data_IF_621065660419
#
_entry.id   IF_621065660419
#
_cell.length_a   1.000
_cell.length_b   1.000
_cell.length_c   1.000
_cell.angle_alpha   90.00
_cell.angle_beta   90.00
_cell.angle_gamma   90.00
#
_symmetry.space_group_name_H-M   'P 1'
#
loop_
_entity.id
_entity.type
_entity.pdbx_description
1 polymer ?
2 non-polymer ?
3 non-polymer ?
4 water ?
#
# COMPACT_ATOMS: atom_id res chain seq x y z
N UNK A 13 -33.57 -0.14 -12.11
CA UNK A 13 -32.44 -1.05 -11.71
C UNK A 13 -31.26 -0.88 -12.67
N UNK A 14 -30.14 -0.40 -12.13
CA UNK A 14 -28.89 -0.22 -12.90
C UNK A 14 -27.77 -1.19 -12.49
N UNK A 15 -27.94 -1.86 -11.35
CA UNK A 15 -26.98 -2.86 -10.89
C UNK A 15 -25.58 -2.29 -10.73
N UNK A 16 -24.59 -3.01 -11.26
CA UNK A 16 -23.19 -2.59 -11.17
C UNK A 16 -22.87 -1.34 -12.04
N UNK A 17 -23.82 -0.89 -12.86
CA UNK A 17 -23.71 0.39 -13.61
C UNK A 17 -24.38 1.57 -12.87
N UNK A 18 -24.44 1.47 -11.54
CA UNK A 18 -24.92 2.54 -10.68
C UNK A 18 -23.78 3.49 -10.35
N UNK A 19 -24.00 4.76 -10.63
CA UNK A 19 -23.05 5.81 -10.29
C UNK A 19 -22.87 6.01 -8.77
N UNK A 20 -21.70 6.54 -8.39
CA UNK A 20 -21.39 6.90 -7.01
C UNK A 20 -22.48 7.83 -6.50
N UNK A 21 -23.09 7.51 -5.35
CA UNK A 21 -24.09 8.43 -4.83
C UNK A 21 -23.47 9.80 -4.42
N UNK A 22 -24.11 10.90 -4.79
CA UNK A 22 -23.65 12.21 -4.33
C UNK A 22 -23.75 12.27 -2.82
N UNK A 23 -22.80 12.95 -2.21
CA UNK A 23 -22.87 13.22 -0.78
C UNK A 23 -24.12 14.06 -0.50
N UNK A 24 -24.87 13.76 0.58
CA UNK A 24 -26.04 14.58 0.84
C UNK A 24 -25.67 16.06 1.06
N UNK A 25 -26.48 16.97 0.54
CA UNK A 25 -26.24 18.40 0.71
C UNK A 25 -26.12 18.79 2.16
N UNK A 26 -26.86 18.14 3.05
CA UNK A 26 -26.81 18.51 4.47
C UNK A 26 -25.38 18.34 5.03
N UNK A 27 -24.64 17.38 4.50
CA UNK A 27 -23.26 17.17 4.95
C UNK A 27 -22.40 18.36 4.49
N UNK A 28 -22.54 18.74 3.21
CA UNK A 28 -21.76 19.83 2.66
C UNK A 28 -21.99 21.10 3.48
N UNK A 29 -23.26 21.33 3.84
CA UNK A 29 -23.64 22.53 4.57
C UNK A 29 -23.16 22.64 6.02
N UNK A 30 -22.56 21.58 6.55
CA UNK A 30 -21.91 21.66 7.87
C UNK A 30 -20.57 22.39 7.81
N UNK A 31 -19.99 22.51 6.62
CA UNK A 31 -18.73 23.20 6.44
C UNK A 31 -19.01 24.67 6.09
N UNK A 32 -17.96 25.47 6.09
CA UNK A 32 -18.04 26.87 5.67
C UNK A 32 -17.30 27.17 4.35
N UNK A 33 -17.50 26.33 3.36
CA UNK A 33 -16.70 26.37 2.15
C UNK A 33 -17.38 27.01 0.92
N UNK A 34 -18.63 27.38 1.09
CA UNK A 34 -19.34 28.09 0.02
C UNK A 34 -19.27 27.35 -1.31
N UNK A 35 -19.61 26.07 -1.24
CA UNK A 35 -19.49 25.18 -2.40
C UNK A 35 -20.59 25.46 -3.43
N UNK A 36 -20.17 25.55 -4.69
CA UNK A 36 -21.03 25.82 -5.84
C UNK A 36 -21.24 24.57 -6.72
N UNK A 37 -20.23 23.71 -6.83
CA UNK A 37 -20.26 22.56 -7.74
C UNK A 37 -19.68 21.31 -7.02
N UNK A 38 -20.27 20.16 -7.28
CA UNK A 38 -19.79 18.88 -6.72
C UNK A 38 -19.90 17.78 -7.75
N UNK A 39 -18.89 16.93 -7.83
CA UNK A 39 -18.98 15.76 -8.69
C UNK A 39 -18.06 14.67 -8.16
N UNK A 40 -18.43 13.43 -8.39
CA UNK A 40 -17.62 12.30 -8.02
C UNK A 40 -16.38 12.31 -8.89
N UNK A 41 -15.28 11.87 -8.31
CA UNK A 41 -14.06 11.65 -9.06
C UNK A 41 -13.33 10.50 -8.37
N UNK A 42 -13.47 9.31 -8.93
CA UNK A 42 -12.88 8.13 -8.31
C UNK A 42 -13.62 7.86 -7.02
N UNK A 43 -12.87 7.63 -5.96
CA UNK A 43 -13.50 7.30 -4.66
C UNK A 43 -13.64 8.52 -3.74
N UNK A 44 -13.46 9.71 -4.29
CA UNK A 44 -13.79 10.94 -3.57
C UNK A 44 -14.77 11.78 -4.36
N UNK A 45 -15.30 12.77 -3.69
CA UNK A 45 -16.12 13.77 -4.33
C UNK A 45 -15.37 15.09 -4.32
N UNK A 46 -15.34 15.76 -5.47
CA UNK A 46 -14.68 17.05 -5.59
C UNK A 46 -15.71 18.15 -5.33
N UNK A 47 -15.39 19.05 -4.42
CA UNK A 47 -16.21 20.21 -4.11
C UNK A 47 -15.46 21.48 -4.56
N UNK A 48 -16.15 22.38 -5.27
CA UNK A 48 -15.51 23.54 -5.82
C UNK A 48 -16.28 24.81 -5.40
N UNK A 49 -15.56 25.84 -4.97
CA UNK A 49 -16.17 27.13 -4.59
C UNK A 49 -16.23 28.06 -5.81
N UNK A 50 -16.68 29.28 -5.59
CA UNK A 50 -16.86 30.21 -6.71
C UNK A 50 -15.56 30.68 -7.38
N UNK A 51 -14.44 30.50 -6.70
CA UNK A 51 -13.14 30.83 -7.25
C UNK A 51 -12.48 29.62 -7.90
N UNK A 52 -13.13 28.47 -7.85
CA UNK A 52 -12.56 27.26 -8.40
C UNK A 52 -11.64 26.51 -7.44
N UNK A 53 -11.55 26.96 -6.19
CA UNK A 53 -10.77 26.22 -5.21
C UNK A 53 -11.46 24.91 -4.93
N UNK A 54 -10.68 23.84 -4.90
CA UNK A 54 -11.17 22.47 -4.80
C UNK A 54 -10.92 21.87 -3.41
N UNK A 55 -11.84 21.00 -3.00
CA UNK A 55 -11.72 20.18 -1.80
C UNK A 55 -12.08 18.76 -2.18
N UNK A 56 -11.43 17.80 -1.51
CA UNK A 56 -11.73 16.38 -1.66
C UNK A 56 -12.58 15.92 -0.48
N UNK A 57 -13.77 15.43 -0.73
CA UNK A 57 -14.66 14.93 0.32
C UNK A 57 -14.74 13.41 0.18
N UNK A 58 -14.52 12.73 1.30
CA UNK A 58 -14.50 11.28 1.35
C UNK A 58 -15.66 10.75 2.19
N UNK A 59 -16.44 9.86 1.59
CA UNK A 59 -17.40 9.06 2.29
C UNK A 59 -16.66 7.80 2.76
N UNK A 60 -16.64 7.59 4.07
CA UNK A 60 -15.91 6.49 4.66
C UNK A 60 -16.82 5.68 5.59
N UNK A 61 -16.40 4.46 5.90
CA UNK A 61 -17.05 3.67 6.92
C UNK A 61 -16.20 3.58 8.19
N UNK A 62 -15.11 4.34 8.28
CA UNK A 62 -14.32 4.33 9.52
C UNK A 62 -15.13 4.89 10.67
N UNK A 63 -14.87 4.39 11.87
CA UNK A 63 -15.52 4.91 13.06
C UNK A 63 -15.06 6.33 13.36
N UNK A 64 -15.95 7.15 13.96
CA UNK A 64 -15.52 8.50 14.32
C UNK A 64 -14.29 8.53 15.21
N UNK A 65 -14.20 7.61 16.17
CA UNK A 65 -13.02 7.55 17.04
C UNK A 65 -11.73 7.31 16.24
N UNK A 66 -11.84 6.49 15.20
CA UNK A 66 -10.73 6.20 14.32
C UNK A 66 -10.35 7.45 13.52
N UNK A 67 -11.37 8.16 13.03
CA UNK A 67 -11.09 9.41 12.31
C UNK A 67 -10.32 10.40 13.21
N UNK A 68 -10.73 10.50 14.46
CA UNK A 68 -10.05 11.37 15.40
C UNK A 68 -8.58 11.03 15.63
N UNK A 69 -8.26 9.74 15.90
CA UNK A 69 -6.86 9.40 16.08
C UNK A 69 -6.05 9.58 14.78
N UNK A 70 -6.69 9.34 13.64
CA UNK A 70 -6.03 9.53 12.37
C UNK A 70 -5.61 10.98 12.21
N UNK A 71 -6.53 11.92 12.47
CA UNK A 71 -6.20 13.35 12.44
C UNK A 71 -5.11 13.69 13.44
N UNK A 72 -5.24 13.20 14.67
CA UNK A 72 -4.21 13.46 15.69
C UNK A 72 -2.83 12.93 15.32
N UNK A 73 -2.80 11.77 14.68
CA UNK A 73 -1.55 11.22 14.17
C UNK A 73 -0.90 12.16 13.18
N UNK A 74 -1.68 12.63 12.21
CA UNK A 74 -1.13 13.56 11.23
C UNK A 74 -0.71 14.87 11.87
N UNK A 75 -1.46 15.39 12.82
CA UNK A 75 -1.02 16.62 13.46
C UNK A 75 0.25 16.41 14.27
N UNK A 76 0.37 15.23 14.90
CA UNK A 76 1.64 14.90 15.57
C UNK A 76 2.81 14.89 14.58
N UNK A 77 2.61 14.19 13.48
CA UNK A 77 3.63 14.12 12.44
C UNK A 77 4.02 15.53 11.97
N UNK A 78 3.02 16.38 11.80
CA UNK A 78 3.27 17.75 11.38
C UNK A 78 4.12 18.56 12.36
N UNK A 79 3.87 18.38 13.66
CA UNK A 79 4.68 19.04 14.71
C UNK A 79 6.14 18.56 14.65
N UNK A 80 6.36 17.38 14.07
CA UNK A 80 7.70 16.85 13.82
C UNK A 80 8.26 17.24 12.44
N UNK A 81 7.52 18.02 11.64
CA UNK A 81 8.04 18.49 10.36
C UNK A 81 7.39 17.88 9.13
N UNK A 82 6.49 16.91 9.32
CA UNK A 82 5.91 16.21 8.18
C UNK A 82 4.95 17.12 7.41
N UNK A 83 5.10 17.12 6.09
CA UNK A 83 4.29 17.98 5.21
C UNK A 83 3.50 17.19 4.18
N UNK A 84 3.73 15.89 4.05
CA UNK A 84 3.33 15.15 2.86
C UNK A 84 1.96 14.51 2.97
N UNK A 85 0.97 15.35 3.30
CA UNK A 85 -0.39 14.87 3.45
C UNK A 85 -1.38 15.98 3.12
N UNK A 86 -2.54 15.55 2.66
CA UNK A 86 -3.64 16.48 2.41
C UNK A 86 -4.22 16.94 3.74
N UNK A 87 -4.42 18.24 3.85
CA UNK A 87 -4.83 18.85 5.09
C UNK A 87 -6.33 18.80 5.32
N UNK A 88 -6.74 18.38 6.51
CA UNK A 88 -8.12 18.22 6.85
C UNK A 88 -8.78 19.58 7.10
N UNK A 89 -10.02 19.70 6.64
CA UNK A 89 -10.85 20.88 6.85
C UNK A 89 -11.89 20.52 7.89
N UNK A 90 -12.11 21.39 8.85
CA UNK A 90 -13.08 21.14 9.91
C UNK A 90 -14.41 21.79 9.59
N UNK A 91 -15.47 21.31 10.23
CA UNK A 91 -16.80 21.83 10.06
C UNK A 91 -16.92 23.20 10.77
N UNK A 92 -18.09 23.80 10.63
CA UNK A 92 -18.37 25.05 11.29
C UNK A 92 -18.34 24.93 12.82
N UNK A 93 -18.54 23.72 13.33
CA UNK A 93 -18.40 23.46 14.76
C UNK A 93 -17.01 22.91 15.18
N UNK A 94 -16.04 23.01 14.29
CA UNK A 94 -14.67 22.56 14.57
C UNK A 94 -14.48 21.04 14.59
N UNK A 95 -15.45 20.29 14.08
CA UNK A 95 -15.33 18.83 14.07
C UNK A 95 -14.52 18.39 12.86
N UNK A 96 -13.74 17.31 13.00
CA UNK A 96 -12.93 16.85 11.85
C UNK A 96 -13.67 15.95 10.84
N UNK A 97 -14.95 15.64 11.13
CA UNK A 97 -15.76 14.79 10.25
C UNK A 97 -17.21 15.20 10.45
N UNK A 98 -18.06 14.66 9.58
CA UNK A 98 -19.51 14.68 9.75
C UNK A 98 -19.96 13.22 9.75
N UNK A 99 -20.78 12.87 10.72
CA UNK A 99 -21.35 11.53 10.77
C UNK A 99 -22.81 11.67 10.33
N UNK A 100 -23.20 10.94 9.30
CA UNK A 100 -24.58 11.04 8.79
C UNK A 100 -24.92 9.77 8.01
N UNK A 101 -26.10 9.21 8.28
CA UNK A 101 -26.59 8.08 7.51
C UNK A 101 -25.65 6.88 7.52
N UNK A 102 -25.00 6.64 8.68
CA UNK A 102 -24.06 5.54 8.88
C UNK A 102 -22.73 5.67 8.17
N UNK A 103 -22.43 6.85 7.64
CA UNK A 103 -21.12 7.13 7.05
C UNK A 103 -20.40 8.23 7.82
N UNK A 104 -19.07 8.17 7.77
CA UNK A 104 -18.21 9.20 8.31
C UNK A 104 -17.63 9.95 7.12
N UNK A 105 -17.94 11.23 7.01
CA UNK A 105 -17.42 12.08 5.95
C UNK A 105 -16.31 12.94 6.47
N UNK A 106 -15.24 13.06 5.69
CA UNK A 106 -14.20 14.04 6.01
C UNK A 106 -13.67 14.66 4.74
N UNK A 107 -13.15 15.88 4.91
CA UNK A 107 -12.81 16.75 3.80
C UNK A 107 -11.36 17.19 3.96
N UNK A 108 -10.65 17.23 2.83
CA UNK A 108 -9.30 17.80 2.79
C UNK A 108 -9.19 18.86 1.71
N UNK A 109 -8.19 19.72 1.88
CA UNK A 109 -7.81 20.62 0.80
C UNK A 109 -7.44 19.74 -0.37
N UNK A 110 -7.63 20.24 -1.59
CA UNK A 110 -7.22 19.52 -2.76
C UNK A 110 -5.73 19.56 -2.95
N UNK A 111 -5.17 18.43 -3.36
CA UNK A 111 -3.77 18.33 -3.70
C UNK A 111 -3.62 18.18 -5.20
N UNK A 112 -2.97 19.16 -5.81
CA UNK A 112 -2.70 19.12 -7.25
C UNK A 112 -1.59 18.11 -7.50
N UNK A 113 -1.82 17.24 -8.46
CA UNK A 113 -0.82 16.20 -8.79
C UNK A 113 -1.41 15.05 -9.59
N UNK A 114 -0.58 14.07 -9.88
CA UNK A 114 -1.00 12.91 -10.63
C UNK A 114 -0.69 11.68 -9.80
N UNK A 115 -1.46 10.61 -10.00
CA UNK A 115 -1.19 9.37 -9.29
C UNK A 115 0.24 8.95 -9.66
N UNK A 116 1.03 8.55 -8.67
CA UNK A 116 2.42 8.22 -8.91
C UNK A 116 2.54 7.10 -9.94
N UNK A 117 3.53 7.24 -10.81
CA UNK A 117 3.85 6.26 -11.78
C UNK A 117 4.96 5.40 -11.18
N UNK A 118 4.57 4.24 -10.68
CA UNK A 118 5.51 3.36 -9.99
C UNK A 118 6.49 2.68 -10.96
N UNK A 119 6.39 2.97 -12.24
CA UNK A 119 7.41 2.54 -13.20
C UNK A 119 8.52 3.55 -13.44
N UNK A 120 8.44 4.72 -12.78
CA UNK A 120 9.44 5.77 -12.89
C UNK A 120 10.24 5.85 -11.62
N UNK A 121 11.56 5.69 -11.70
CA UNK A 121 12.37 5.82 -10.51
C UNK A 121 12.14 7.08 -9.69
N UNK A 122 11.96 8.21 -10.37
CA UNK A 122 11.73 9.45 -9.67
C UNK A 122 10.46 9.41 -8.79
N UNK A 123 9.40 8.82 -9.33
CA UNK A 123 8.15 8.76 -8.61
C UNK A 123 8.23 7.77 -7.45
N UNK A 124 8.91 6.66 -7.69
CA UNK A 124 9.17 5.69 -6.62
C UNK A 124 10.03 6.30 -5.51
N UNK A 125 11.04 7.06 -5.93
CA UNK A 125 11.94 7.72 -5.00
C UNK A 125 11.16 8.61 -4.04
N UNK A 126 10.29 9.45 -4.63
CA UNK A 126 9.56 10.41 -3.83
C UNK A 126 8.46 9.77 -2.95
N UNK A 127 7.84 8.72 -3.48
CA UNK A 127 6.90 7.94 -2.65
C UNK A 127 7.60 7.31 -1.44
N UNK A 128 8.75 6.70 -1.68
CA UNK A 128 9.55 6.11 -0.61
C UNK A 128 9.96 7.18 0.40
N UNK A 129 10.44 8.32 -0.07
CA UNK A 129 10.86 9.40 0.81
C UNK A 129 9.71 9.79 1.74
N UNK A 130 8.56 10.02 1.13
CA UNK A 130 7.39 10.44 1.88
C UNK A 130 6.97 9.36 2.92
N UNK A 131 6.91 8.12 2.48
CA UNK A 131 6.55 7.04 3.41
C UNK A 131 7.54 6.96 4.59
N UNK A 132 8.82 7.09 4.29
CA UNK A 132 9.84 7.09 5.33
C UNK A 132 9.68 8.26 6.29
N UNK A 133 9.37 9.42 5.73
CA UNK A 133 9.14 10.61 6.56
C UNK A 133 7.95 10.41 7.49
N UNK A 134 6.88 9.83 6.96
CA UNK A 134 5.70 9.56 7.78
C UNK A 134 6.03 8.62 8.94
N UNK A 135 6.79 7.58 8.64
CA UNK A 135 7.14 6.59 9.65
C UNK A 135 7.99 7.24 10.73
N UNK A 136 8.96 8.05 10.31
CA UNK A 136 9.86 8.71 11.25
C UNK A 136 9.09 9.71 12.14
N UNK A 137 8.24 10.52 11.50
CA UNK A 137 7.50 11.57 12.20
C UNK A 137 6.47 11.05 13.19
N UNK A 138 6.15 9.75 13.11
CA UNK A 138 5.15 9.15 13.98
C UNK A 138 5.73 8.14 14.98
N UNK A 139 7.06 8.11 15.07
CA UNK A 139 7.73 7.22 16.03
C UNK A 139 7.17 7.52 17.42
N UNK A 140 6.94 6.46 18.18
CA UNK A 140 6.47 6.60 19.55
C UNK A 140 5.04 7.14 19.71
N UNK A 141 4.33 7.41 18.61
CA UNK A 141 2.99 7.98 18.71
C UNK A 141 1.95 6.87 18.79
N UNK A 142 1.25 6.80 19.91
CA UNK A 142 0.16 5.84 20.12
C UNK A 142 0.51 4.46 19.58
N UNK A 143 1.64 3.98 20.06
CA UNK A 143 2.23 2.74 19.55
C UNK A 143 1.37 1.49 19.76
N UNK A 144 0.61 1.46 20.85
CA UNK A 144 -0.24 0.31 21.14
C UNK A 144 -1.66 0.44 20.58
N UNK A 145 -1.91 1.44 19.73
CA UNK A 145 -3.22 1.55 19.09
C UNK A 145 -3.39 0.56 17.93
N UNK A 146 -4.54 -0.11 17.95
CA UNK A 146 -4.96 -1.05 16.89
C UNK A 146 -6.45 -0.84 16.56
N UNK A 152 -0.41 -7.94 14.55
CA UNK A 152 0.63 -8.17 13.55
C UNK A 152 1.20 -9.58 13.65
N UNK A 153 0.94 -10.37 12.60
CA UNK A 153 1.46 -11.72 12.48
C UNK A 153 1.77 -12.00 11.01
N UNK A 154 2.85 -11.42 10.53
CA UNK A 154 3.21 -11.55 9.11
C UNK A 154 3.59 -13.00 8.79
N UNK A 155 4.32 -13.69 9.66
CA UNK A 155 4.64 -15.09 9.41
C UNK A 155 3.36 -15.92 9.18
N UNK A 156 2.39 -15.79 10.09
CA UNK A 156 1.17 -16.60 10.01
C UNK A 156 0.40 -16.32 8.75
N UNK A 157 0.38 -15.07 8.33
CA UNK A 157 -0.31 -14.67 7.10
C UNK A 157 0.28 -15.40 5.90
N UNK A 158 1.61 -15.36 5.79
CA UNK A 158 2.27 -15.99 4.67
C UNK A 158 2.25 -17.53 4.77
N UNK A 159 2.34 -18.07 6.00
CA UNK A 159 2.22 -19.52 6.15
C UNK A 159 0.87 -20.02 5.63
N UNK A 160 -0.19 -19.27 5.96
CA UNK A 160 -1.53 -19.64 5.52
C UNK A 160 -1.65 -19.57 4.00
N UNK A 161 -1.04 -18.53 3.42
CA UNK A 161 -1.05 -18.36 1.96
C UNK A 161 -0.29 -19.49 1.26
N UNK A 162 0.81 -19.93 1.86
CA UNK A 162 1.55 -21.04 1.28
C UNK A 162 0.70 -22.33 1.31
N UNK A 163 0.09 -22.60 2.45
CA UNK A 163 -0.75 -23.78 2.58
C UNK A 163 -1.89 -23.76 1.57
N UNK A 164 -2.45 -22.58 1.35
CA UNK A 164 -3.52 -22.40 0.35
C UNK A 164 -3.00 -22.67 -1.08
N UNK A 165 -1.86 -22.05 -1.39
CA UNK A 165 -1.27 -22.21 -2.72
C UNK A 165 -1.00 -23.68 -3.05
N UNK A 166 -0.41 -24.42 -2.10
CA UNK A 166 -0.14 -25.84 -2.29
C UNK A 166 -1.43 -26.64 -2.52
N UNK A 167 -2.46 -26.35 -1.73
CA UNK A 167 -3.75 -27.01 -1.91
C UNK A 167 -4.37 -26.72 -3.26
N UNK A 168 -4.25 -25.47 -3.71
CA UNK A 168 -4.82 -25.05 -4.99
C UNK A 168 -4.16 -25.77 -6.14
N UNK A 169 -2.83 -25.91 -6.16
CA UNK A 169 -2.28 -26.64 -7.31
C UNK A 169 -2.49 -28.15 -7.22
N UNK A 170 -2.62 -28.69 -6.01
CA UNK A 170 -3.06 -30.08 -5.88
C UNK A 170 -4.46 -30.26 -6.47
N UNK A 171 -5.33 -29.30 -6.20
CA UNK A 171 -6.67 -29.33 -6.77
C UNK A 171 -6.63 -29.29 -8.28
N UNK A 172 -5.76 -28.43 -8.83
CA UNK A 172 -5.69 -28.27 -10.28
C UNK A 172 -5.14 -29.55 -10.92
N UNK A 173 -4.20 -30.19 -10.24
CA UNK A 173 -3.54 -31.34 -10.83
C UNK A 173 -4.52 -32.50 -11.03
N UNK A 174 -5.50 -32.62 -10.14
CA UNK A 174 -6.44 -33.73 -10.19
C UNK A 174 -7.71 -33.44 -11.00
N UNK A 175 -7.72 -32.32 -11.74
CA UNK A 175 -8.81 -32.04 -12.67
C UNK A 175 -8.72 -32.89 -13.93
N UNK A 176 -9.87 -33.40 -14.37
CA UNK A 176 -9.91 -34.22 -15.58
C UNK A 176 -9.56 -33.40 -16.80
N UNK A 177 -10.08 -32.17 -16.84
CA UNK A 177 -9.85 -31.24 -17.94
C UNK A 177 -9.20 -29.97 -17.36
N UNK A 178 -7.92 -29.77 -17.69
CA UNK A 178 -7.16 -28.63 -17.20
C UNK A 178 -7.19 -27.51 -18.25
N UNK A 179 -7.60 -26.32 -17.83
CA UNK A 179 -7.61 -25.17 -18.72
C UNK A 179 -6.23 -24.55 -18.76
N UNK A 180 -6.08 -23.48 -19.53
CA UNK A 180 -4.76 -22.88 -19.72
C UNK A 180 -4.17 -22.39 -18.40
N UNK A 181 -5.00 -21.80 -17.57
CA UNK A 181 -4.56 -21.34 -16.24
C UNK A 181 -4.04 -22.52 -15.39
N UNK A 182 -4.83 -23.58 -15.30
CA UNK A 182 -4.46 -24.76 -14.51
C UNK A 182 -3.12 -25.26 -14.95
N UNK A 183 -2.95 -25.43 -16.26
CA UNK A 183 -1.70 -25.98 -16.77
C UNK A 183 -0.52 -25.06 -16.49
N UNK A 184 -0.70 -23.76 -16.69
CA UNK A 184 0.36 -22.80 -16.43
C UNK A 184 0.75 -22.81 -14.94
N UNK A 185 -0.23 -22.77 -14.06
CA UNK A 185 0.06 -22.84 -12.62
C UNK A 185 0.84 -24.12 -12.27
N UNK A 186 0.41 -25.25 -12.82
CA UNK A 186 1.12 -26.52 -12.55
C UNK A 186 2.56 -26.50 -13.06
N UNK A 187 2.78 -25.81 -14.17
CA UNK A 187 4.11 -25.74 -14.76
C UNK A 187 5.12 -25.00 -13.88
N UNK A 188 4.65 -24.17 -12.96
CA UNK A 188 5.56 -23.40 -12.11
C UNK A 188 5.57 -23.85 -10.66
N UNK A 189 5.04 -25.03 -10.36
CA UNK A 189 4.96 -25.47 -8.96
C UNK A 189 6.30 -25.50 -8.25
N UNK A 190 7.34 -25.97 -8.93
CA UNK A 190 8.61 -26.14 -8.25
C UNK A 190 9.21 -24.78 -7.90
N UNK A 191 9.09 -23.78 -8.79
CA UNK A 191 9.58 -22.45 -8.47
C UNK A 191 8.75 -21.78 -7.37
N UNK A 192 7.44 -21.93 -7.45
CA UNK A 192 6.58 -21.34 -6.44
C UNK A 192 6.89 -21.95 -5.06
N UNK A 193 7.06 -23.26 -5.02
CA UNK A 193 7.40 -23.97 -3.78
C UNK A 193 8.73 -23.46 -3.21
N UNK A 194 9.73 -23.35 -4.07
CA UNK A 194 11.05 -22.87 -3.65
C UNK A 194 10.97 -21.47 -3.06
N UNK A 195 10.27 -20.58 -3.75
CA UNK A 195 10.16 -19.22 -3.28
C UNK A 195 9.40 -19.11 -1.95
N UNK A 196 8.27 -19.82 -1.83
CA UNK A 196 7.52 -19.81 -0.58
C UNK A 196 8.37 -20.34 0.58
N UNK A 197 9.08 -21.45 0.35
CA UNK A 197 9.94 -22.03 1.39
C UNK A 197 11.05 -21.06 1.80
N UNK A 198 11.66 -20.38 0.82
CA UNK A 198 12.74 -19.44 1.12
C UNK A 198 12.20 -18.25 1.91
N UNK A 199 10.99 -17.80 1.54
CA UNK A 199 10.37 -16.70 2.26
C UNK A 199 10.06 -17.04 3.73
N UNK A 200 9.41 -18.18 3.93
CA UNK A 200 9.06 -18.59 5.29
C UNK A 200 10.33 -18.83 6.12
N UNK A 201 11.40 -19.36 5.51
CA UNK A 201 12.68 -19.52 6.23
C UNK A 201 13.22 -18.16 6.69
N UNK A 202 13.09 -17.15 5.83
CA UNK A 202 13.54 -15.81 6.23
C UNK A 202 12.72 -15.24 7.36
N UNK A 203 11.41 -15.44 7.33
CA UNK A 203 10.55 -15.00 8.43
C UNK A 203 10.90 -15.68 9.77
N UNK A 204 11.47 -16.89 9.70
CA UNK A 204 11.90 -17.67 10.90
C UNK A 204 13.30 -17.33 11.38
N UNK A 205 14.03 -16.50 10.63
CA UNK A 205 15.36 -16.09 11.03
C UNK A 205 15.30 -15.10 12.18
N UNK A 206 16.20 -15.31 13.14
CA UNK A 206 16.15 -14.53 14.38
C UNK A 206 16.36 -13.03 14.16
N UNK A 207 17.17 -12.67 13.17
CA UNK A 207 17.41 -11.25 12.87
C UNK A 207 16.16 -10.52 12.32
N UNK A 208 15.41 -11.20 11.47
CA UNK A 208 14.15 -10.66 10.93
C UNK A 208 13.13 -10.46 12.05
N UNK A 209 12.97 -11.48 12.88
CA UNK A 209 12.10 -11.36 14.04
C UNK A 209 12.53 -10.23 14.98
N UNK A 210 13.83 -10.12 15.24
CA UNK A 210 14.34 -9.06 16.09
C UNK A 210 14.02 -7.67 15.52
N UNK A 211 14.13 -7.53 14.21
CA UNK A 211 13.75 -6.29 13.55
C UNK A 211 12.25 -5.95 13.75
N UNK A 212 11.40 -6.94 13.53
CA UNK A 212 9.95 -6.72 13.60
C UNK A 212 9.57 -6.35 15.03
N UNK A 213 10.14 -7.06 16.00
CA UNK A 213 9.84 -6.77 17.39
C UNK A 213 10.34 -5.41 17.84
N UNK A 214 11.54 -5.04 17.41
CA UNK A 214 12.09 -3.71 17.73
C UNK A 214 11.20 -2.61 17.15
N UNK A 215 10.75 -2.78 15.91
CA UNK A 215 9.83 -1.81 15.28
C UNK A 215 8.54 -1.68 16.05
N UNK A 216 7.97 -2.81 16.50
CA UNK A 216 6.77 -2.83 17.32
C UNK A 216 6.96 -1.98 18.58
N UNK A 217 8.13 -2.09 19.20
CA UNK A 217 8.42 -1.34 20.41
C UNK A 217 8.63 0.16 20.16
N UNK A 218 9.39 0.52 19.13
CA UNK A 218 9.72 1.92 18.87
C UNK A 218 8.58 2.68 18.18
N UNK A 219 7.68 1.94 17.57
CA UNK A 219 6.53 2.51 16.92
C UNK A 219 6.91 3.14 15.60
N UNK A 220 6.07 4.05 15.16
CA UNK A 220 6.14 4.57 13.82
C UNK A 220 5.03 3.89 13.04
N UNK A 221 4.22 4.70 12.37
CA UNK A 221 3.10 4.21 11.59
C UNK A 221 3.50 3.96 10.15
N UNK A 222 2.87 2.96 9.55
CA UNK A 222 2.85 2.78 8.10
C UNK A 222 1.53 3.27 7.55
N UNK A 223 1.57 3.67 6.28
CA UNK A 223 0.37 4.11 5.57
C UNK A 223 -0.52 2.92 5.19
N UNK A 224 0.10 1.85 4.66
CA UNK A 224 -0.58 0.57 4.39
C UNK A 224 -1.66 0.60 3.31
N UNK A 225 -1.66 1.64 2.47
CA UNK A 225 -2.49 1.60 1.26
C UNK A 225 -1.75 2.31 0.14
N UNK A 226 -0.58 1.77 -0.16
CA UNK A 226 0.39 2.37 -1.05
C UNK A 226 0.09 1.97 -2.48
N UNK A 227 -0.87 2.70 -3.05
CA UNK A 227 -1.31 2.51 -4.42
C UNK A 227 -1.21 3.87 -5.10
N UNK A 228 -1.09 3.89 -6.44
CA UNK A 228 -0.85 5.18 -7.11
C UNK A 228 -1.88 6.26 -6.79
N UNK A 229 -3.14 5.88 -6.71
CA UNK A 229 -4.16 6.89 -6.46
C UNK A 229 -4.08 7.53 -5.07
N UNK A 230 -3.32 6.94 -4.12
CA UNK A 230 -3.11 7.57 -2.82
C UNK A 230 -1.76 8.27 -2.68
N UNK A 231 -0.94 8.22 -3.73
CA UNK A 231 0.43 8.73 -3.72
C UNK A 231 0.53 9.77 -4.83
N UNK A 232 0.22 11.02 -4.50
CA UNK A 232 0.09 12.03 -5.53
C UNK A 232 1.43 12.73 -5.78
N UNK A 233 1.95 12.58 -6.99
CA UNK A 233 3.19 13.23 -7.41
C UNK A 233 2.83 14.63 -7.91
N UNK A 234 3.35 15.64 -7.22
CA UNK A 234 2.89 17.01 -7.38
C UNK A 234 3.78 17.79 -8.36
N UNK A 235 3.31 18.98 -8.81
CA UNK A 235 4.16 19.84 -9.61
C UNK A 235 5.47 20.31 -8.93
N UNK A 236 5.54 20.20 -7.60
CA UNK A 236 6.81 20.44 -6.90
C UNK A 236 7.67 19.18 -6.75
N UNK A 237 7.29 18.13 -7.46
CA UNK A 237 8.08 16.90 -7.53
C UNK A 237 8.27 16.25 -6.16
N UNK A 238 7.19 16.27 -5.39
CA UNK A 238 7.10 15.51 -4.15
C UNK A 238 5.90 14.61 -4.23
N UNK A 239 5.83 13.65 -3.31
CA UNK A 239 4.63 12.85 -3.19
C UNK A 239 3.88 13.18 -1.91
N UNK A 240 2.59 13.45 -2.08
CA UNK A 240 1.70 13.74 -0.99
C UNK A 240 0.75 12.57 -0.84
N UNK A 241 0.68 12.03 0.38
CA UNK A 241 -0.20 10.93 0.65
C UNK A 241 -1.61 11.39 0.97
N UNK A 242 -2.56 10.60 0.50
CA UNK A 242 -3.95 10.72 0.93
C UNK A 242 -4.45 9.35 1.40
N UNK A 243 -5.61 9.35 2.04
CA UNK A 243 -6.26 8.14 2.55
C UNK A 243 -5.44 7.36 3.57
N UNK A 244 -5.47 7.87 4.80
CA UNK A 244 -4.75 7.28 5.92
C UNK A 244 -5.64 6.31 6.71
N UNK A 245 -6.71 5.81 6.11
CA UNK A 245 -7.68 4.99 6.84
C UNK A 245 -7.13 3.63 7.27
N UNK A 246 -6.15 3.11 6.54
CA UNK A 246 -5.53 1.84 6.93
C UNK A 246 -4.24 2.03 7.73
N UNK A 247 -3.83 3.26 7.97
CA UNK A 247 -2.57 3.55 8.64
C UNK A 247 -2.65 3.09 10.08
N UNK A 248 -1.52 2.56 10.60
CA UNK A 248 -1.43 2.12 12.01
C UNK A 248 0.04 1.88 12.31
N UNK A 249 0.38 1.78 13.61
CA UNK A 249 1.74 1.40 13.94
C UNK A 249 2.07 0.05 13.28
N UNK A 250 3.20 -0.01 12.58
CA UNK A 250 3.62 -1.22 11.88
C UNK A 250 5.06 -1.09 11.45
N UNK A 251 5.78 -2.22 11.31
CA UNK A 251 7.17 -2.11 10.91
C UNK A 251 7.32 -1.45 9.54
N UNK A 252 8.33 -0.61 9.44
CA UNK A 252 8.60 0.13 8.21
C UNK A 252 8.75 -0.77 6.99
N UNK A 253 9.27 -1.98 7.17
CA UNK A 253 9.42 -2.92 6.10
C UNK A 253 8.12 -3.21 5.33
N UNK A 254 6.98 -3.09 6.00
CA UNK A 254 5.71 -3.33 5.31
C UNK A 254 5.45 -2.33 4.19
N UNK A 255 5.58 -1.04 4.48
CA UNK A 255 5.41 -0.04 3.44
C UNK A 255 6.50 -0.19 2.39
N UNK A 256 7.74 -0.46 2.82
CA UNK A 256 8.83 -0.58 1.87
C UNK A 256 8.63 -1.73 0.92
N UNK A 257 8.26 -2.89 1.44
CA UNK A 257 8.04 -4.07 0.62
C UNK A 257 6.84 -3.90 -0.30
N UNK A 258 5.76 -3.30 0.21
CA UNK A 258 4.58 -3.11 -0.64
C UNK A 258 4.84 -2.15 -1.82
N UNK A 259 5.55 -1.06 -1.56
CA UNK A 259 5.97 -0.18 -2.64
C UNK A 259 6.86 -0.92 -3.62
N UNK A 260 7.83 -1.68 -3.10
CA UNK A 260 8.74 -2.39 -3.97
C UNK A 260 8.01 -3.41 -4.84
N UNK A 261 7.11 -4.18 -4.25
CA UNK A 261 6.50 -5.24 -5.01
C UNK A 261 5.68 -4.64 -6.17
N UNK A 262 4.91 -3.63 -5.85
CA UNK A 262 4.08 -2.99 -6.89
C UNK A 262 4.93 -2.37 -7.98
N UNK A 263 5.97 -1.67 -7.58
CA UNK A 263 6.87 -1.01 -8.53
C UNK A 263 7.56 -2.05 -9.40
N UNK A 264 8.21 -3.01 -8.74
CA UNK A 264 9.00 -4.00 -9.46
C UNK A 264 8.16 -4.87 -10.38
N UNK A 265 6.95 -5.26 -9.94
CA UNK A 265 6.12 -6.15 -10.76
C UNK A 265 5.68 -5.45 -12.05
N UNK A 266 5.52 -4.14 -11.97
CA UNK A 266 5.07 -3.34 -13.12
C UNK A 266 6.24 -2.74 -13.94
N UNK A 267 7.44 -2.64 -13.35
CA UNK A 267 8.65 -2.31 -14.11
C UNK A 267 9.56 -3.48 -14.45
N UNK A 268 9.00 -4.68 -14.51
CA UNK A 268 9.75 -5.91 -14.78
C UNK A 268 11.09 -5.99 -14.06
N UNK A 269 11.02 -5.71 -12.78
CA UNK A 269 12.11 -6.05 -11.88
C UNK A 269 13.39 -5.27 -12.19
N UNK A 270 13.19 -4.07 -12.75
CA UNK A 270 14.27 -3.09 -12.96
C UNK A 270 14.75 -2.57 -11.60
N UNK A 271 15.98 -2.93 -11.23
CA UNK A 271 16.52 -2.57 -9.93
C UNK A 271 16.74 -1.10 -9.72
N UNK A 272 16.66 -0.27 -10.77
CA UNK A 272 16.69 1.17 -10.54
C UNK A 272 15.53 1.61 -9.67
N UNK A 273 14.40 0.92 -9.81
CA UNK A 273 13.23 1.24 -9.01
C UNK A 273 13.47 0.88 -7.54
N UNK A 274 14.13 -0.28 -7.29
CA UNK A 274 14.42 -0.69 -5.92
C UNK A 274 15.44 0.23 -5.29
N UNK A 275 16.46 0.61 -6.06
CA UNK A 275 17.50 1.48 -5.56
C UNK A 275 16.90 2.84 -5.18
N UNK A 276 16.03 3.36 -6.05
CA UNK A 276 15.36 4.64 -5.78
C UNK A 276 14.62 4.57 -4.43
N UNK A 277 13.93 3.46 -4.22
CA UNK A 277 13.20 3.25 -2.98
C UNK A 277 14.13 3.17 -1.75
N UNK A 278 15.13 2.29 -1.81
CA UNK A 278 16.00 2.06 -0.65
C UNK A 278 16.77 3.33 -0.31
N UNK A 279 17.28 4.02 -1.34
CA UNK A 279 18.05 5.23 -1.10
C UNK A 279 17.23 6.26 -0.32
N UNK A 280 15.94 6.39 -0.65
CA UNK A 280 15.12 7.41 -0.04
C UNK A 280 14.54 7.03 1.32
N UNK A 281 14.32 5.72 1.58
CA UNK A 281 14.11 5.29 2.96
C UNK A 281 15.37 5.53 3.82
N UNK A 282 16.51 5.14 3.28
CA UNK A 282 17.79 5.27 3.99
C UNK A 282 18.11 6.72 4.34
N UNK A 283 17.74 7.65 3.46
CA UNK A 283 17.99 9.08 3.68
C UNK A 283 17.29 9.60 4.94
N UNK A 284 16.13 9.06 5.24
CA UNK A 284 15.40 9.45 6.45
C UNK A 284 15.95 8.72 7.69
N UNK A 285 16.15 7.43 7.56
CA UNK A 285 16.74 6.61 8.63
C UNK A 285 17.38 5.40 7.97
N UNK A 286 18.62 5.12 8.37
CA UNK A 286 19.39 3.96 7.90
C UNK A 286 18.58 2.69 7.83
N UNK A 287 18.75 1.93 6.74
CA UNK A 287 18.16 0.60 6.66
C UNK A 287 19.19 -0.42 7.18
N UNK A 288 18.94 -1.03 8.37
CA UNK A 288 19.89 -2.05 8.82
C UNK A 288 19.72 -3.34 8.04
N UNK A 289 20.71 -4.21 8.13
CA UNK A 289 20.66 -5.48 7.42
C UNK A 289 19.36 -6.25 7.71
N UNK A 290 18.93 -6.27 8.98
CA UNK A 290 17.75 -7.04 9.34
C UNK A 290 16.49 -6.49 8.68
N UNK A 291 16.44 -5.17 8.44
CA UNK A 291 15.30 -4.57 7.75
C UNK A 291 15.29 -4.99 6.30
N UNK A 292 16.45 -4.97 5.66
CA UNK A 292 16.55 -5.50 4.30
C UNK A 292 16.05 -6.93 4.26
N UNK A 293 16.45 -7.73 5.26
CA UNK A 293 16.08 -9.15 5.24
C UNK A 293 14.57 -9.35 5.42
N UNK A 294 13.95 -8.53 6.27
CA UNK A 294 12.49 -8.56 6.40
C UNK A 294 11.80 -8.22 5.07
N UNK A 295 12.30 -7.20 4.37
CA UNK A 295 11.79 -6.84 3.06
C UNK A 295 11.99 -8.00 2.09
N UNK A 296 13.17 -8.64 2.11
CA UNK A 296 13.38 -9.79 1.25
C UNK A 296 12.40 -10.93 1.53
N UNK A 297 12.10 -11.17 2.81
CA UNK A 297 11.17 -12.23 3.17
C UNK A 297 9.81 -12.01 2.51
N UNK A 298 9.37 -10.75 2.55
CA UNK A 298 8.09 -10.41 1.97
C UNK A 298 8.16 -10.53 0.43
N UNK A 299 9.14 -9.89 -0.19
CA UNK A 299 9.26 -9.95 -1.66
C UNK A 299 9.48 -11.33 -2.25
N UNK A 300 10.19 -12.20 -1.51
CA UNK A 300 10.48 -13.52 -2.03
C UNK A 300 9.21 -14.36 -2.14
N UNK A 301 8.24 -14.11 -1.27
CA UNK A 301 7.01 -14.92 -1.30
C UNK A 301 6.29 -14.69 -2.64
N UNK A 302 5.79 -15.76 -3.28
CA UNK A 302 5.06 -15.62 -4.56
C UNK A 302 3.61 -15.13 -4.35
N UNK A 303 3.52 -13.88 -3.92
CA UNK A 303 2.27 -13.27 -3.55
C UNK A 303 1.26 -13.19 -4.70
N UNK A 304 1.74 -12.80 -5.86
CA UNK A 304 0.80 -12.61 -6.97
C UNK A 304 0.18 -13.94 -7.42
N UNK A 305 1.02 -14.98 -7.67
CA UNK A 305 0.40 -16.27 -7.97
C UNK A 305 -0.60 -16.74 -6.91
N UNK A 306 -0.25 -16.56 -5.62
CA UNK A 306 -1.17 -16.91 -4.55
C UNK A 306 -2.47 -16.15 -4.72
N UNK A 307 -2.36 -14.84 -4.87
CA UNK A 307 -3.57 -13.98 -4.88
C UNK A 307 -4.50 -14.30 -6.07
N UNK A 308 -3.91 -14.45 -7.23
CA UNK A 308 -4.63 -14.74 -8.45
C UNK A 308 -5.27 -16.14 -8.38
N UNK A 309 -4.49 -17.14 -7.95
CA UNK A 309 -5.07 -18.48 -7.82
C UNK A 309 -6.17 -18.52 -6.74
N UNK A 310 -5.96 -17.81 -5.65
CA UNK A 310 -6.95 -17.74 -4.59
C UNK A 310 -8.28 -17.23 -5.12
N UNK A 311 -8.22 -16.14 -5.88
CA UNK A 311 -9.43 -15.59 -6.51
C UNK A 311 -10.08 -16.62 -7.43
N UNK A 312 -9.27 -17.27 -8.25
CA UNK A 312 -9.80 -18.21 -9.23
C UNK A 312 -10.55 -19.37 -8.60
N UNK A 313 -9.91 -19.99 -7.61
CA UNK A 313 -10.40 -21.26 -7.10
C UNK A 313 -11.31 -21.12 -5.89
N UNK A 314 -11.16 -20.05 -5.10
CA UNK A 314 -12.07 -19.80 -4.00
C UNK A 314 -13.28 -18.98 -4.40
N UNK A 315 -13.10 -18.09 -5.37
CA UNK A 315 -14.16 -17.19 -5.78
C UNK A 315 -14.74 -17.69 -7.10
N UNK A 316 -14.12 -17.31 -8.21
CA UNK A 316 -14.55 -17.80 -9.54
C UNK A 316 -13.49 -17.43 -10.55
N UNK A 317 -13.47 -18.17 -11.63
CA UNK A 317 -12.59 -17.88 -12.75
C UNK A 317 -12.93 -16.54 -13.41
N UNK A 318 -11.88 -15.90 -13.88
CA UNK A 318 -11.99 -14.68 -14.70
C UNK A 318 -10.80 -14.66 -15.63
N UNK A 319 -11.01 -14.29 -16.91
CA UNK A 319 -9.90 -14.26 -17.85
C UNK A 319 -8.72 -13.37 -17.41
N UNK A 320 -9.00 -12.33 -16.63
CA UNK A 320 -7.93 -11.47 -16.13
C UNK A 320 -6.89 -12.21 -15.31
N UNK A 321 -7.32 -13.29 -14.65
CA UNK A 321 -6.41 -14.11 -13.84
C UNK A 321 -5.36 -14.77 -14.73
N UNK A 322 -5.79 -15.27 -15.88
CA UNK A 322 -4.83 -15.89 -16.80
C UNK A 322 -3.86 -14.84 -17.33
N UNK A 323 -4.39 -13.66 -17.69
CA UNK A 323 -3.50 -12.54 -18.12
C UNK A 323 -2.43 -12.31 -17.04
N UNK A 324 -2.87 -12.20 -15.79
CA UNK A 324 -1.93 -11.90 -14.69
C UNK A 324 -0.90 -13.00 -14.47
N UNK A 325 -1.32 -14.27 -14.52
CA UNK A 325 -0.40 -15.37 -14.31
C UNK A 325 0.59 -15.49 -15.49
N UNK A 326 0.10 -15.19 -16.70
CA UNK A 326 0.96 -15.19 -17.88
C UNK A 326 2.07 -14.13 -17.74
N UNK A 327 1.68 -12.94 -17.30
CA UNK A 327 2.67 -11.89 -17.10
C UNK A 327 3.67 -12.26 -16.01
N UNK A 328 3.20 -12.91 -14.94
CA UNK A 328 4.13 -13.35 -13.89
C UNK A 328 5.15 -14.35 -14.47
N UNK A 329 4.67 -15.27 -15.29
CA UNK A 329 5.55 -16.27 -15.91
C UNK A 329 6.58 -15.60 -16.82
N UNK A 330 6.13 -14.64 -17.61
CA UNK A 330 7.04 -13.88 -18.50
C UNK A 330 8.17 -13.22 -17.72
N UNK A 331 7.83 -12.65 -16.58
CA UNK A 331 8.80 -11.93 -15.74
C UNK A 331 9.54 -12.77 -14.72
N UNK A 332 9.23 -14.06 -14.66
CA UNK A 332 9.72 -14.87 -13.54
C UNK A 332 11.24 -14.90 -13.45
N UNK A 333 11.93 -15.04 -14.59
CA UNK A 333 13.40 -15.09 -14.53
C UNK A 333 14.00 -13.74 -14.14
N UNK A 334 13.43 -12.66 -14.66
CA UNK A 334 13.88 -11.32 -14.25
C UNK A 334 13.67 -11.08 -12.76
N UNK A 335 12.55 -11.55 -12.24
CA UNK A 335 12.26 -11.46 -10.80
C UNK A 335 13.30 -12.25 -9.98
N UNK A 336 13.57 -13.49 -10.41
CA UNK A 336 14.59 -14.32 -9.77
C UNK A 336 15.95 -13.61 -9.77
N UNK A 337 16.32 -13.04 -10.92
CA UNK A 337 17.61 -12.34 -11.05
C UNK A 337 17.71 -11.14 -10.12
N UNK A 338 16.63 -10.40 -10.01
CA UNK A 338 16.62 -9.25 -9.13
C UNK A 338 16.76 -9.66 -7.67
N UNK A 339 15.99 -10.66 -7.26
CA UNK A 339 16.03 -11.10 -5.88
C UNK A 339 17.39 -11.70 -5.55
N UNK A 340 18.03 -12.33 -6.52
CA UNK A 340 19.36 -12.89 -6.34
C UNK A 340 20.42 -11.82 -6.11
N UNK A 341 20.38 -10.77 -6.93
CA UNK A 341 21.33 -9.66 -6.79
C UNK A 341 21.09 -8.90 -5.47
N UNK A 342 19.83 -8.73 -5.08
CA UNK A 342 19.53 -8.06 -3.81
C UNK A 342 20.08 -8.87 -2.62
N UNK A 343 19.89 -10.18 -2.67
CA UNK A 343 20.42 -11.07 -1.62
C UNK A 343 21.94 -10.91 -1.49
N UNK A 344 22.62 -10.85 -2.63
CA UNK A 344 24.06 -10.64 -2.61
C UNK A 344 24.39 -9.27 -2.03
N UNK A 345 23.64 -8.24 -2.44
CA UNK A 345 23.85 -6.88 -1.93
C UNK A 345 23.76 -6.84 -0.39
N UNK A 346 22.76 -7.53 0.15
CA UNK A 346 22.51 -7.50 1.58
C UNK A 346 23.64 -8.20 2.35
N UNK A 347 24.29 -9.17 1.72
CA UNK A 347 25.48 -9.80 2.28
C UNK A 347 26.75 -8.94 2.24
N UNK A 348 26.82 -7.92 1.39
CA UNK A 348 27.95 -6.99 1.46
C UNK A 348 27.46 -5.55 1.53
N UNK A 349 26.74 -5.26 2.61
CA UNK A 349 26.37 -3.88 2.95
C UNK A 349 27.53 -3.13 3.62
X LIG B 1 -5.20 15.61 -7.35
X LIG B 1 -5.59 14.20 -7.24
X LIG B 1 -5.66 13.59 -8.64
X LIG B 1 -6.67 13.50 -9.23
X LIG B 1 -6.95 14.06 -6.55
X LIG B 1 -6.96 14.42 -5.09
X LIG B 1 -7.57 13.63 -4.14
X LIG B 1 -6.47 15.49 -4.42
X LIG B 1 -7.44 14.18 -2.96
X LIG B 1 -6.77 15.32 -3.09
X LIG B 1 -4.63 13.16 -9.18
X LIG C 1 4.78 -11.97 -6.29
X LIG C 1 5.85 -11.05 -6.40
X LIG C 1 6.67 -10.33 -6.49
X LIG D 1 -25.14 16.06 8.39
X LIG D 1 -26.65 16.16 8.32
X LIG D 1 -27.81 16.24 8.27
X LIG E 1 -7.55 10.86 19.80
X LIG E 1 -6.07 10.91 19.97
X LIG E 1 -4.91 10.96 20.09
X LIG F 1 -4.61 18.47 9.32
X LIG F 1 -4.78 19.91 8.88
X LIG F 1 -4.88 21.04 8.56
X LIG G 1 -4.81 -17.85 2.75
X LIG G 1 -5.93 -16.89 2.49
X LIG G 1 -6.81 -16.15 2.26
X LIG H 1 -11.83 2.63 16.04
X LIG H 1 -10.90 3.46 16.87
X LIG H 1 -10.19 4.09 17.51
X LIG I 1 -4.46 26.31 2.53
X LIG I 1 -3.83 24.95 2.64
X LIG I 1 -3.34 23.89 2.69
X LIG J 1 20.17 -1.54 -3.95
X LIG J 1 19.32 -2.22 -4.93
X LIG J 1 18.65 -2.76 -5.68
#
# INVERSE_FOLDING_TARGET
>A
XRGSRRTAEDAARLGSRSQAPLIPQAVVSKYDLAIQQRHADGNIEVWTDSKGRRYAAKRSSIAPAHCRIMVQCLRHAQEQGFTKFARFVTTSSNAPYVRHGDFTYYVTEWVSGQPANFGLPEHVAQTAYTLAQFHEATRSFRTDWKPDEAADDVFGLFQARWRDLRQMWLGADRKREKDAFDQLLLSMRDELHRDAAESLALFEDRDVIAYLEAERSSGGWCHLDVIPSNCLYTPQHQVVLIDFELARPAPRALDMAHLLRRSLERGNWDGHLAYACFLHFDAVRNIPKSEYRAVEAILRFPYLPWRIAHARYHFAADPSQLDALQQYAVQAEKRQAFLASLRQQVEHLGE
>B hetero
1 HIS N CA C O CB CG ND1 CD2 CE1 NE2 OXT
>C hetero
1 SCN S C N
>D hetero
1 SCN S C N
>E hetero
1 SCN S C N
>F hetero
1 SCN S C N
>G hetero
1 SCN S C N
>H hetero
1 SCN S C N
>I hetero
1 SCN S C N
>J hetero
1 SCN S C N
#
